data_IF_254034354180
#
_entry.id   IF_254034354180
#
_cell.length_a   1.000
_cell.length_b   1.000
_cell.length_c   1.000
_cell.angle_alpha   90.00
_cell.angle_beta   90.00
_cell.angle_gamma   90.00
#
_symmetry.space_group_name_H-M   'P 1'
#
loop_
_entity.id
_entity.type
_entity.pdbx_description
1 polymer ?
#
# COMPACT_ATOMS: atom_id res chain seq x y z
N UNK A 1 -4.46 -14.41 2.61
CA UNK A 1 -5.32 -15.69 2.25
C UNK A 1 -6.84 -15.07 2.13
N UNK A 2 -7.42 -14.62 2.60
CA UNK A 2 -8.45 -13.37 2.15
C UNK A 2 -8.66 -12.93 1.37
N UNK A 3 -7.15 -11.98 0.85
CA UNK A 3 -7.25 -11.51 -0.46
C UNK A 3 -7.50 -12.18 -1.70
N UNK A 4 -6.81 -13.37 -1.58
CA UNK A 4 -6.49 -14.34 -3.04
C UNK A 4 -7.95 -14.74 -2.78
N UNK A 5 -8.50 -15.29 -1.99
CA UNK A 5 -9.98 -15.89 -1.96
C UNK A 5 -10.96 -14.15 -2.45
N UNK A 6 -10.84 -13.25 -2.01
CA UNK A 6 -11.14 -12.44 -2.46
C UNK A 6 -11.42 -12.28 -3.89
N UNK A 7 -9.89 -11.99 -4.27
CA UNK A 7 -9.96 -12.07 -6.00
C UNK A 7 -10.87 -13.04 -6.45
N UNK A 8 -10.57 -14.62 -6.08
CA UNK A 8 -11.12 -15.63 -6.78
C UNK A 8 -12.58 -15.47 -7.00
N UNK A 9 -12.92 -15.36 -6.10
CA UNK A 9 -14.44 -14.62 -5.56
C UNK A 9 -14.83 -13.77 -6.61
N UNK A 10 -14.76 -12.83 -6.83
CA UNK A 10 -14.92 -11.66 -8.04
C UNK A 10 -14.88 -12.33 -9.39
N UNK A 11 -13.88 -12.79 -9.42
CA UNK A 11 -13.41 -13.34 -11.05
C UNK A 11 -14.49 -14.47 -11.42
N UNK A 12 -15.00 -15.11 -10.44
CA UNK A 12 -15.68 -15.80 -10.27
C UNK A 12 -17.38 -15.69 -10.83
N UNK A 13 -16.95 -14.42 -10.69
CA UNK A 13 -18.41 -13.22 -10.95
C UNK A 13 -19.59 -12.89 -9.48
N UNK A 14 -19.27 -13.38 -7.97
CA UNK A 14 -19.32 -12.53 -7.09
C UNK A 14 -19.02 -11.42 -6.84
N UNK A 15 -20.07 -10.83 -6.19
CA UNK A 15 -20.07 -9.40 -5.86
C UNK A 15 -19.96 -9.33 -4.63
N UNK A 16 -19.02 -8.26 -4.24
CA UNK A 16 -19.07 -7.69 -2.55
C UNK A 16 -19.74 -6.49 -2.39
N UNK A 17 -20.09 -6.36 -1.49
CA UNK A 17 -20.93 -5.60 -0.97
C UNK A 17 -20.36 -4.27 0.46
N UNK A 18 -19.77 -3.45 -0.66
CA UNK A 18 -19.23 -2.77 1.25
C UNK A 18 -20.36 -2.18 2.07
N UNK A 19 -20.47 -2.10 2.78
CA UNK A 19 -21.50 -1.46 3.75
C UNK A 19 -20.56 -0.39 4.84
N UNK A 20 -20.68 0.98 4.64
CA UNK A 20 -19.98 1.66 5.79
C UNK A 20 -20.95 2.28 6.47
N UNK A 21 -22.21 1.60 6.77
CA UNK A 21 -23.11 1.66 8.03
C UNK A 21 -23.07 0.69 9.25
N UNK A 22 -22.03 -0.15 8.60
CA UNK A 22 -21.44 -1.32 9.68
C UNK A 22 -19.76 -0.88 10.22
N UNK A 23 -19.63 -0.33 11.18
CA UNK A 23 -18.65 0.29 11.85
C UNK A 23 -17.84 -0.87 12.76
N UNK A 24 -16.55 -1.70 12.46
CA UNK A 24 -15.83 -2.40 13.19
C UNK A 24 -14.65 -1.69 13.55
N UNK A 25 -14.86 -0.91 14.92
CA UNK A 25 -13.43 -0.63 15.69
C UNK A 25 -12.25 -2.24 15.40
N UNK A 26 -10.99 -1.37 14.61
CA UNK A 26 -9.76 -2.10 14.70
C UNK A 26 -9.06 -2.23 15.72
N UNK A 27 -8.72 -3.23 16.37
CA UNK A 27 -7.84 -3.91 17.50
C UNK A 27 -6.10 -3.23 16.62
N UNK A 28 -5.35 -2.59 17.20
CA UNK A 28 -3.71 -2.81 16.66
C UNK A 28 -3.15 -3.03 18.04
N UNK A 29 -1.97 -4.01 17.20
CA UNK A 29 -1.07 -4.18 18.06
C UNK A 29 -0.58 -3.33 18.99
N UNK A 30 -0.70 -3.42 20.30
CA UNK A 30 -0.01 -2.48 21.49
C UNK A 30 1.66 -2.35 21.17
N UNK A 31 2.01 -3.51 21.04
CA UNK A 31 3.56 -3.34 20.77
C UNK A 31 3.84 -3.15 19.45
N UNK A 32 5.33 -2.33 19.33
CA UNK A 32 5.64 -2.47 18.05
C UNK A 32 5.90 -2.95 16.96
N UNK A 33 6.61 -4.22 17.97
CA UNK A 33 7.00 -5.62 17.16
C UNK A 33 6.12 -6.12 16.64
N UNK A 34 5.05 -6.49 17.26
CA UNK A 34 4.07 -7.27 16.93
C UNK A 34 3.47 -6.32 15.60
N UNK A 35 3.28 -5.19 15.47
CA UNK A 35 2.57 -4.67 14.46
C UNK A 35 3.72 -4.89 13.16
N UNK A 36 4.87 -4.72 13.40
CA UNK A 36 5.85 -4.80 12.59
C UNK A 36 5.57 -6.09 11.82
N UNK A 37 5.50 -7.45 12.83
CA UNK A 37 5.20 -8.41 12.50
C UNK A 37 3.70 -8.54 11.12
N UNK A 38 2.40 -7.93 11.52
CA UNK A 38 1.76 -8.05 11.07
C UNK A 38 2.06 -7.29 9.63
N UNK A 39 2.48 -5.79 9.83
CA UNK A 39 2.90 -5.05 8.45
C UNK A 39 3.24 -5.97 7.52
N UNK A 40 4.75 -7.33 8.62
CA UNK A 40 5.43 -8.25 7.19
C UNK A 40 4.41 -9.17 6.79
N UNK A 41 3.42 -9.49 7.43
CA UNK A 41 2.39 -10.89 6.95
C UNK A 41 1.73 -10.42 6.14
N UNK A 42 1.16 -8.86 5.89
CA UNK A 42 -0.07 -8.18 4.73
C UNK A 42 1.09 -8.21 3.85
N UNK A 43 2.29 -7.62 3.72
CA UNK A 43 2.86 -7.58 2.90
C UNK A 43 3.51 -8.67 2.02
N UNK A 44 4.37 -9.62 2.48
CA UNK A 44 4.33 -11.13 2.08
C UNK A 44 2.90 -11.45 1.22
N UNK A 45 1.68 -11.44 2.01
CA UNK A 45 1.05 -12.46 1.69
C UNK A 45 -0.20 -11.04 0.45
N UNK A 46 0.56 -10.30 0.09
CA UNK A 46 -0.29 -9.52 -0.79
C UNK A 46 0.52 -9.81 -2.26
N UNK A 47 1.66 -9.95 -1.64
CA UNK A 47 2.98 -10.01 -3.18
C UNK A 47 2.71 -11.42 -3.54
N UNK A 48 2.35 -12.39 -2.27
CA UNK A 48 2.07 -14.04 -3.00
C UNK A 48 0.86 -13.95 -4.02
N UNK A 49 -0.15 -13.21 -3.44
CA UNK A 49 -0.79 -12.88 -4.07
C UNK A 49 -1.05 -12.11 -5.49
N UNK A 50 -0.71 -11.26 -5.35
CA UNK A 50 0.08 -10.79 -6.77
C UNK A 50 0.84 -11.67 -7.92
N UNK A 51 1.32 -12.60 -7.46
CA UNK A 51 2.13 -13.51 -8.19
C UNK A 51 1.46 -14.09 -8.68
N UNK A 52 0.84 -15.16 -7.33
CA UNK A 52 -0.44 -15.52 -7.90
C UNK A 52 -1.84 -15.53 -9.02
N UNK A 53 -2.16 -14.21 -9.33
CA UNK A 53 -2.60 -13.71 -9.90
C UNK A 53 -3.10 -12.74 -10.71
N UNK A 54 -2.07 -12.03 -10.79
CA UNK A 54 -1.27 -10.89 -11.85
C UNK A 54 -2.19 -11.39 -13.32
N UNK A 55 -1.53 -12.26 -13.74
CA UNK A 55 -2.17 -12.44 -15.31
C UNK A 55 -3.28 -12.84 -15.33
N UNK A 56 -4.03 -13.50 -14.30
CA UNK A 56 -5.33 -13.93 -14.52
C UNK A 56 -6.19 -12.19 -13.93
N UNK A 57 -5.67 -11.49 -13.19
CA UNK A 57 -6.46 -9.80 -13.58
C UNK A 57 -6.06 -9.49 -14.63
N UNK A 58 -4.56 -9.34 -15.24
CA UNK A 58 -4.67 -8.45 -16.50
C UNK A 58 -5.70 -8.58 -16.97
N UNK A 59 -5.88 -10.28 -17.59
CA UNK A 59 -6.34 -10.82 -18.80
C UNK A 59 -7.71 -11.25 -18.20
N UNK A 60 -8.27 -10.81 -17.42
CA UNK A 60 -10.18 -11.01 -17.12
C UNK A 60 -10.98 -10.12 -17.90
N UNK A 61 -11.54 -10.91 -18.87
CA UNK A 61 -12.25 -10.06 -20.12
C UNK A 61 -13.28 -9.22 -19.12
N UNK A 62 -14.33 -9.78 -18.77
CA UNK A 62 -15.75 -9.70 -18.04
C UNK A 62 -15.35 -7.93 -16.99
N UNK A 63 -14.02 -7.93 -16.95
CA UNK A 63 -13.91 -6.54 -15.88
C UNK A 63 -13.71 -5.76 -16.96
N UNK A 64 -14.31 -4.50 -16.57
CA UNK A 64 -13.31 -3.02 -17.06
C UNK A 64 -11.73 -2.87 -17.07
N UNK A 65 -10.96 -2.10 -18.09
CA UNK A 65 -9.84 -1.47 -17.82
C UNK A 65 -9.52 -1.12 -16.62
N UNK A 66 -10.47 0.25 -15.93
CA UNK A 66 -10.31 0.75 -14.67
C UNK A 66 -10.29 -0.47 -13.69
N UNK A 67 -11.25 -1.55 -13.71
CA UNK A 67 -11.50 -2.48 -12.67
C UNK A 67 -10.26 -3.16 -12.29
N UNK A 68 -9.62 -3.34 -13.31
CA UNK A 68 -8.08 -4.44 -13.93
C UNK A 68 -7.21 -3.51 -13.32
N UNK A 69 -6.90 -1.73 -13.74
CA UNK A 69 -5.92 -1.02 -13.13
C UNK A 69 -6.25 -0.72 -11.67
N UNK A 70 -7.17 -0.68 -11.27
CA UNK A 70 -7.39 -0.92 -9.85
C UNK A 70 -6.79 -2.31 -8.97
N UNK A 71 -7.89 -3.33 -9.24
CA UNK A 71 -7.13 -4.46 -9.12
C UNK A 71 -5.32 -4.63 -8.96
N UNK A 72 -4.77 -3.98 -10.33
CA UNK A 72 -3.57 -4.53 -10.49
C UNK A 72 -2.74 -3.25 -8.93
N UNK A 73 -3.27 -1.71 -8.93
CA UNK A 73 -2.81 -1.08 -7.77
C UNK A 73 -2.95 -1.61 -7.01
N UNK A 74 -3.67 -1.94 -6.64
CA UNK A 74 -3.91 -2.93 -5.05
C UNK A 74 -3.63 -3.92 -4.62
N UNK A 75 -3.17 -5.08 -5.88
CA UNK A 75 -1.87 -6.36 -5.42
C UNK A 75 -0.72 -5.69 -5.43
N UNK A 76 -0.42 -4.60 -6.19
CA UNK A 76 1.05 -3.89 -6.14
C UNK A 76 1.27 -2.98 -5.21
N UNK A 77 0.51 -2.63 -4.15
CA UNK A 77 0.45 -1.55 -3.26
C UNK A 77 1.47 -1.64 -2.06
N UNK A 78 2.04 -2.96 -1.82
CA UNK A 78 3.02 -2.97 -0.97
C UNK A 78 4.65 -2.73 -1.58
N UNK A 79 4.76 -2.99 -2.58
CA UNK A 79 6.04 -2.23 -3.56
C UNK A 79 6.70 -0.90 -3.28
N UNK A 80 5.30 0.09 -2.71
CA UNK A 80 6.01 1.28 -2.18
C UNK A 80 6.89 1.08 -1.13
N UNK A 81 6.88 0.25 -0.15
CA UNK A 81 8.20 0.23 0.61
C UNK A 81 9.45 -0.05 0.21
N UNK A 82 9.98 -1.14 -0.93
CA UNK A 82 11.19 -1.04 -1.38
C UNK A 82 11.35 -0.16 -2.08
N UNK A 83 10.30 0.63 -2.75
CA UNK A 83 10.81 1.65 -3.55
C UNK A 83 11.25 2.72 -3.08
N UNK A 84 10.13 3.15 -1.44
CA UNK A 84 10.97 4.52 -0.74
C UNK A 84 12.13 4.05 -0.01
N UNK A 85 12.35 2.71 0.30
CA UNK A 85 13.84 2.20 0.66
C UNK A 85 15.20 2.68 -0.24
N UNK A 86 14.67 2.36 -1.76
CA UNK A 86 15.76 2.75 -2.51
C UNK A 86 15.51 4.12 -2.36
N UNK A 87 14.81 5.35 -2.65
CA UNK A 87 14.79 6.11 -2.80
C UNK A 87 15.61 6.73 -1.32
N UNK A 88 14.91 6.65 -0.03
CA UNK A 88 15.95 6.78 1.42
C UNK A 88 17.76 6.24 1.07
N UNK A 89 18.00 5.14 0.31
CA UNK A 89 19.24 4.99 0.55
C UNK A 89 20.01 5.84 -0.66
N UNK A 90 19.23 5.92 -1.91
CA UNK A 90 19.78 7.38 -3.00
C UNK A 90 20.04 9.01 -2.54
N UNK A 91 19.26 9.00 -2.04
CA UNK A 91 18.88 10.34 -1.48
C UNK A 91 20.38 11.02 -0.89
N UNK A 92 20.49 9.97 -0.01
CA UNK A 92 21.77 10.54 0.75
C UNK A 92 23.22 10.33 0.41
N UNK A 93 23.63 9.55 -0.39
CA UNK A 93 24.90 9.72 -1.59
C UNK A 93 24.31 11.35 -2.60
N UNK A 94 23.26 11.20 -2.97
CA UNK A 94 22.65 12.46 -4.23
C UNK A 94 23.50 13.53 -3.41
N UNK A 95 22.67 13.96 -2.17
CA UNK A 95 23.30 14.96 -1.07
C UNK A 95 24.89 15.50 -0.85
N UNK A 96 25.21 13.93 -0.64
CA UNK A 96 27.02 14.09 -0.03
C UNK A 96 27.46 14.79 -1.66
N UNK A 97 27.26 14.16 -2.68
CA UNK A 97 27.41 15.04 -4.28
C UNK A 97 27.11 15.89 -4.94
N UNK A 98 26.31 16.97 -4.07
CA UNK A 98 25.68 17.74 -4.33
C UNK A 98 25.06 17.72 -5.91
N UNK A 99 24.33 16.99 -5.95
CA UNK A 99 22.96 16.31 -7.09
C UNK A 99 22.07 16.43 -6.03
N UNK A 100 21.11 17.69 -7.09
CA UNK A 100 19.53 17.63 -6.58
C UNK A 100 18.64 16.58 -6.03
N UNK A 101 18.47 15.77 -5.68
CA UNK A 101 17.34 14.61 -5.74
C UNK A 101 16.21 15.11 -5.98
N UNK A 102 15.57 15.94 -6.36
CA UNK A 102 14.36 16.25 -6.50
C UNK A 102 14.00 16.31 -8.23
N UNK A 103 15.13 16.52 -9.03
CA UNK A 103 14.98 15.65 -10.54
C UNK A 103 14.63 14.48 -10.91
N UNK A 104 16.21 13.17 -10.43
CA UNK A 104 15.46 12.28 -11.30
C UNK A 104 14.84 11.31 -10.04
N UNK A 105 14.30 12.30 -8.85
CA UNK A 105 13.49 11.39 -8.05
C UNK A 105 11.45 11.56 -7.98
N UNK A 106 11.38 12.61 -9.57
CA UNK A 106 10.56 13.29 -9.56
C UNK A 106 9.59 12.11 -9.51
N UNK A 107 9.57 10.98 -10.59
CA UNK A 107 8.68 10.43 -10.80
C UNK A 107 8.41 8.87 -10.41
N UNK A 108 9.22 8.77 -9.25
CA UNK A 108 9.00 8.02 -8.07
C UNK A 108 8.39 8.32 -6.58
N UNK A 109 9.17 10.26 -6.75
CA UNK A 109 7.40 10.83 -5.99
C UNK A 109 6.41 10.79 -6.20
N UNK A 110 5.74 10.58 -7.30
CA UNK A 110 4.31 10.94 -8.07
C UNK A 110 3.83 9.61 -7.02
N UNK A 111 3.89 8.35 -7.43
CA UNK A 111 3.81 6.96 -6.59
C UNK A 111 3.19 6.93 -5.53
N UNK A 112 4.35 7.74 -4.33
CA UNK A 112 4.54 7.99 -3.20
C UNK A 112 2.65 8.91 -2.61
N UNK A 113 2.35 9.67 -3.40
CA UNK A 113 1.12 10.48 -3.13
C UNK A 113 -0.37 9.89 -3.31
N UNK A 114 -0.07 9.05 -3.62
CA UNK A 114 -1.13 7.54 -3.29
C UNK A 114 -2.20 7.48 -1.69
N UNK A 115 -1.10 6.99 -1.05
CA UNK A 115 -1.59 6.99 0.89
C UNK A 115 -1.65 8.34 1.22
N UNK A 116 -1.02 9.35 0.95
CA UNK A 116 -1.88 10.70 1.31
C UNK A 116 -2.76 11.00 0.44
N UNK A 117 -3.27 10.92 -0.49
CA UNK A 117 -4.60 11.31 -1.33
C UNK A 117 -5.56 10.18 -0.67
N UNK A 118 -5.27 8.78 -0.31
CA UNK A 118 -6.54 8.07 0.31
C UNK A 118 -6.94 8.36 1.36
N UNK A 119 -5.64 9.19 2.14
CA UNK A 119 -5.69 9.35 3.73
C UNK A 119 -6.74 10.22 3.95
N UNK A 120 -6.16 11.68 2.93
CA UNK A 120 -7.38 12.85 2.62
C UNK A 120 -8.70 12.74 2.24
N UNK A 121 -9.16 11.85 1.56
CA UNK A 121 -10.65 11.12 1.30
C UNK A 121 -11.06 10.71 2.40
N UNK A 122 -10.67 9.68 2.85
CA UNK A 122 -11.05 8.76 4.10
C UNK A 122 -11.45 9.98 5.15
N UNK A 123 -10.80 10.76 5.39
CA UNK A 123 -10.62 11.67 6.85
C UNK A 123 -11.73 12.74 5.69
N UNK A 124 -12.14 13.52 5.05
CA UNK A 124 -13.34 14.31 4.62
C UNK A 124 -14.39 13.21 4.33
N UNK A 125 -14.28 12.10 4.04
CA UNK A 125 -15.88 11.66 3.76
C UNK A 125 -15.74 10.70 5.58
N UNK A 126 -15.06 10.44 6.20
CA UNK A 126 -15.40 9.86 7.90
C UNK A 126 -15.66 11.01 8.60
N UNK A 127 -14.99 12.22 9.04
CA UNK A 127 -14.57 13.65 9.46
C UNK A 127 -14.65 14.71 9.10
N UNK A 128 -15.91 14.69 8.23
CA UNK A 128 -15.94 16.35 7.04
C UNK A 128 -15.73 17.32 7.95
N UNK A 129 -15.94 18.05 9.32
CA UNK A 129 -15.87 18.85 10.58
C UNK A 129 -14.35 19.05 11.18
N UNK A 130 -13.52 17.97 11.18
CA UNK A 130 -12.56 17.81 11.60
C UNK A 130 -11.11 16.90 10.63
N UNK A 131 -11.39 16.80 9.60
CA UNK A 131 -10.91 16.03 8.70
C UNK A 131 -9.02 16.92 8.55
N UNK A 132 -9.00 18.45 8.07
CA UNK A 132 -7.32 18.85 8.22
C UNK A 132 -6.55 18.32 9.67
N UNK A 133 -7.63 18.49 10.75
CA UNK A 133 -6.88 18.12 11.83
C UNK A 133 -6.50 16.83 11.97
N UNK A 134 -7.42 15.92 11.62
CA UNK A 134 -6.44 14.32 11.44
C UNK A 134 -5.64 14.53 10.41
N UNK A 135 -6.07 14.57 9.34
CA UNK A 135 -4.78 14.50 8.30
C UNK A 135 -3.72 15.42 8.67
N UNK A 136 -3.47 16.50 9.71
CA UNK A 136 -2.14 16.58 10.24
C UNK A 136 -1.68 15.65 11.02
N UNK A 137 -1.79 14.02 11.34
CA UNK A 137 -1.38 13.57 11.75
C UNK A 137 -0.53 12.66 10.52
N UNK A 138 -0.80 12.69 9.94
CA UNK A 138 0.01 12.12 8.62
C UNK A 138 1.20 12.54 8.49
N UNK A 139 2.57 13.58 8.20
CA UNK A 139 3.30 13.53 9.13
C UNK A 139 4.52 11.98 9.74
N UNK A 140 3.50 12.45 10.92
CA UNK A 140 4.08 10.73 11.73
C UNK A 140 3.49 9.34 11.29
N UNK A 141 2.51 9.56 10.60
CA UNK A 141 1.98 8.10 9.81
C UNK A 141 3.15 7.99 8.87
N UNK A 142 3.51 8.61 8.02
CA UNK A 142 4.73 8.21 7.03
C UNK A 142 5.88 8.52 7.73
N UNK A 143 6.31 9.01 8.75
CA UNK A 143 7.53 8.34 9.61
C UNK A 143 7.54 7.01 9.89
N UNK A 144 6.01 6.67 10.69
CA UNK A 144 5.86 5.61 10.61
C UNK A 144 6.43 4.27 9.43
N UNK A 145 5.67 4.89 8.85
CA UNK A 145 5.65 3.77 6.99
C UNK A 145 6.58 3.95 7.02
N UNK A 146 7.89 4.68 6.78
CA UNK A 146 9.30 4.97 6.74
C UNK A 146 9.80 4.03 7.38
N UNK A 147 9.78 4.00 9.04
CA UNK A 147 10.23 2.88 9.51
C UNK A 147 9.72 1.54 9.21
N UNK A 148 9.34 1.66 8.91
CA UNK A 148 8.60 -0.26 8.61
C UNK A 148 9.00 -0.65 6.98
N UNK A 149 9.64 0.50 6.33
CA UNK A 149 10.65 -0.32 4.95
C UNK A 149 11.12 -0.74 4.97
N UNK A 150 11.82 -1.47 5.58
CA UNK A 150 13.10 -2.11 5.20
C UNK A 150 11.97 -3.94 5.58
N UNK A 151 11.50 -3.60 6.99
CA UNK A 151 10.69 -5.42 7.20
C UNK A 151 9.61 -5.57 6.60
N UNK A 152 9.42 -4.45 5.34
CA UNK A 152 7.71 -4.81 4.62
C UNK A 152 8.63 -5.08 3.12
N UNK A 153 9.82 -4.79 3.04
CA UNK A 153 10.72 -4.76 1.87
C UNK A 153 11.37 -6.05 1.45
N UNK A 154 11.92 -7.10 3.11
CA UNK A 154 12.00 -8.03 2.74
C UNK A 154 11.14 -9.01 2.95
N UNK A 155 9.66 -8.60 3.13
CA UNK A 155 8.48 -9.45 3.44
C UNK A 155 8.11 -9.64 1.91
N UNK A 156 8.00 -8.31 0.74
CA UNK A 156 7.65 -8.27 -0.56
C UNK A 156 9.10 -8.99 -0.97
N UNK A 157 10.44 -9.55 -0.50
CA UNK A 157 11.23 -9.96 -1.47
C UNK A 157 10.89 -11.35 -0.99
N UNK A 158 11.08 -11.93 0.43
CA UNK A 158 10.20 -13.33 0.40
C UNK A 158 8.90 -13.82 -0.31
N UNK A 159 8.17 -12.72 -0.78
CA UNK A 159 6.82 -13.27 -1.11
C UNK A 159 6.83 -13.05 -2.79
N UNK A 160 7.79 -12.74 -3.43
CA UNK A 160 7.98 -13.13 -4.86
C UNK A 160 8.80 -14.43 -4.69
N UNK A 161 9.62 -14.98 -3.52
CA UNK A 161 10.44 -16.13 -4.01
C UNK A 161 9.58 -17.24 -3.28
N UNK A 162 8.75 -17.25 -2.62
CA UNK A 162 7.64 -18.21 -2.02
C UNK A 162 6.24 -18.48 -2.76
#
# INVERSE_FOLDING_TARGET
EDLDLSYRAQMAGWRGLYDSSVEVPAELPVQLLAFKRQQSRWAKGTIQTLRKLCTRVANHHQWSPITRVAAFAHLTSYLIHPLLLVMLLVTLPMLLWDIDPARPLAYLSFFSLGPPLLYALAQHHLTPRRWLQRWAWLPLLMLLGTGLSVNNTVAVYQGFRQ
#
